data_IF_937467922741
#
_entry.id   IF_937467922741
#
_cell.length_a   1.000
_cell.length_b   1.000
_cell.length_c   1.000
_cell.angle_alpha   90.00
_cell.angle_beta   90.00
_cell.angle_gamma   90.00
#
_symmetry.space_group_name_H-M   'P 1'
#
loop_
_entity.id
_entity.type
_entity.pdbx_description
1 polymer ?
#
# COMPACT_ATOMS: atom_id res chain seq x y z
N UNK A 1 -7.23 29.17 39.14
CA UNK A 1 -8.38 27.89 38.42
C UNK A 1 -8.57 28.61 37.34
N UNK A 2 -9.35 27.20 36.35
CA UNK A 2 -9.40 27.01 35.33
C UNK A 2 -8.32 26.98 34.39
N UNK A 3 -8.09 25.44 34.20
CA UNK A 3 -7.84 24.21 32.77
C UNK A 3 -10.00 24.08 32.63
N UNK A 4 -9.96 23.38 31.28
CA UNK A 4 -9.35 22.98 30.38
C UNK A 4 -9.74 23.46 28.78
N UNK A 5 -8.85 23.53 28.17
CA UNK A 5 -9.00 23.58 26.75
C UNK A 5 -7.95 22.32 26.24
N UNK A 6 -8.87 21.52 26.16
CA UNK A 6 -8.01 20.33 25.39
C UNK A 6 -7.81 20.25 23.97
N UNK A 7 -6.86 20.72 23.21
CA UNK A 7 -6.91 20.66 21.86
C UNK A 7 -7.01 19.32 21.04
N UNK A 8 -8.50 18.73 20.85
CA UNK A 8 -8.81 17.58 20.61
C UNK A 8 -7.83 17.44 18.98
N UNK A 9 -6.86 16.64 19.16
CA UNK A 9 -6.32 16.15 17.84
C UNK A 9 -7.49 15.55 17.28
N UNK A 10 -8.33 16.23 16.34
CA UNK A 10 -9.01 15.95 15.43
C UNK A 10 -8.43 14.74 14.38
N UNK A 11 -8.73 13.39 14.90
CA UNK A 11 -8.11 12.62 13.65
C UNK A 11 -8.76 12.29 12.42
N UNK A 12 -7.30 12.67 11.97
CA UNK A 12 -7.78 12.74 10.39
C UNK A 12 -8.32 11.18 9.98
N UNK A 13 -9.60 10.72 10.33
CA UNK A 13 -10.52 9.48 10.11
C UNK A 13 -10.42 9.27 8.67
N UNK A 14 -9.45 8.42 8.17
CA UNK A 14 -8.82 7.93 6.75
C UNK A 14 -10.43 8.01 5.82
N UNK A 15 -10.86 8.86 5.29
CA UNK A 15 -12.53 8.45 4.39
C UNK A 15 -12.37 6.80 3.49
N UNK A 16 -13.31 6.35 3.85
CA UNK A 16 -13.04 4.49 2.96
C UNK A 16 -12.76 4.57 2.47
N UNK A 17 -12.74 5.48 0.90
CA UNK A 17 -12.74 5.53 0.26
C UNK A 17 -10.54 5.93 -0.01
N UNK A 18 -10.16 6.05 0.83
CA UNK A 18 -8.54 6.07 0.69
C UNK A 18 -7.48 5.13 1.46
N UNK A 19 -8.81 4.01 1.94
CA UNK A 19 -8.52 3.01 2.55
C UNK A 19 -8.92 1.81 1.65
N UNK A 20 -9.34 1.80 0.36
CA UNK A 20 -9.71 1.28 -0.62
C UNK A 20 -8.39 1.27 -1.89
N UNK A 21 -8.17 2.17 -2.35
CA UNK A 21 -6.78 2.54 -3.24
C UNK A 21 -5.97 1.62 -2.89
N UNK A 22 -5.52 0.71 -1.79
CA UNK A 22 -4.10 0.23 -1.80
C UNK A 22 -4.99 -1.48 -2.18
N UNK A 23 -5.81 -1.69 -2.01
CA UNK A 23 -6.86 -2.67 -1.82
C UNK A 23 -7.38 -2.86 -4.10
N UNK A 24 -6.91 -2.10 -4.21
CA UNK A 24 -7.26 -2.16 -6.22
C UNK A 24 -5.85 -2.59 -6.50
N UNK A 25 -4.60 -1.78 -5.58
CA UNK A 25 -3.41 -2.67 -6.16
C UNK A 25 -3.01 -4.08 -6.05
N UNK A 26 -3.68 -4.32 -5.02
CA UNK A 26 -3.76 -5.87 -4.71
C UNK A 26 -4.71 -6.64 -5.63
N UNK A 27 -5.53 -6.12 -5.68
CA UNK A 27 -6.86 -7.05 -7.10
C UNK A 27 -5.98 -6.63 -8.68
N UNK A 28 -5.40 -5.77 -8.78
CA UNK A 28 -4.74 -6.12 -10.17
C UNK A 28 -3.38 -6.94 -9.74
N UNK A 29 -2.60 -7.08 -8.82
CA UNK A 29 -1.73 -8.29 -8.77
C UNK A 29 -1.96 -9.57 -8.13
N UNK A 30 -3.34 -9.79 -8.02
CA UNK A 30 -3.65 -10.77 -8.15
C UNK A 30 -4.27 -11.82 -9.34
N UNK A 31 -5.12 -10.50 -10.54
CA UNK A 31 -5.07 -10.95 -11.58
C UNK A 31 -4.34 -11.65 -12.28
N UNK A 32 -2.96 -10.45 -12.53
CA UNK A 32 -1.66 -10.55 -13.29
C UNK A 32 -1.38 -11.68 -12.98
N UNK A 33 -1.09 -12.37 -11.69
CA UNK A 33 -0.42 -14.00 -11.52
C UNK A 33 -1.65 -14.57 -11.40
N UNK A 34 -2.77 -14.82 -11.37
CA UNK A 34 -3.88 -15.90 -11.84
C UNK A 34 -3.94 -16.00 -13.58
N UNK A 35 -3.52 -14.65 -14.77
CA UNK A 35 -2.96 -14.62 -15.90
C UNK A 35 -1.83 -15.91 -15.96
N UNK A 36 -0.66 -15.18 -15.38
CA UNK A 36 0.74 -15.91 -15.07
C UNK A 36 0.58 -17.11 -15.36
N UNK A 37 0.11 -17.65 -14.23
CA UNK A 37 -0.44 -18.60 -13.57
C UNK A 37 -1.28 -19.82 -15.12
N UNK A 38 -2.02 -19.20 -15.37
CA UNK A 38 -2.91 -20.01 -16.40
C UNK A 38 -2.11 -19.73 -17.72
N UNK A 39 -1.21 -19.01 -18.32
CA UNK A 39 -0.25 -19.17 -18.89
C UNK A 39 0.46 -20.39 -19.19
N UNK A 40 1.09 -20.49 -17.95
CA UNK A 40 2.57 -21.65 -17.70
C UNK A 40 1.48 -22.54 -17.80
N UNK A 41 0.30 -22.85 -17.20
CA UNK A 41 -0.46 -24.28 -16.96
C UNK A 41 -0.82 -24.51 -18.32
N UNK A 42 -1.02 -23.69 -19.16
CA UNK A 42 -1.21 -23.89 -20.85
C UNK A 42 -0.17 -24.32 -21.71
N UNK A 43 1.01 -23.80 -21.13
CA UNK A 43 2.22 -24.06 -22.26
C UNK A 43 2.80 -25.72 -21.35
N UNK A 44 2.55 -25.69 -20.40
CA UNK A 44 3.41 -26.86 -19.63
C UNK A 44 2.31 -28.28 -19.88
N UNK A 45 1.42 -28.15 -19.77
CA UNK A 45 0.02 -29.33 -19.43
C UNK A 45 0.62 -30.13 -18.19
N UNK A 46 1.41 -29.49 -17.13
CA UNK A 46 2.20 -30.53 -16.44
C UNK A 46 1.77 -29.31 -14.91
N UNK A 47 1.11 -30.19 -14.03
CA UNK A 47 0.62 -29.55 -12.87
C UNK A 47 1.09 -29.01 -11.95
N UNK A 48 2.50 -30.09 -11.28
CA UNK A 48 3.11 -29.46 -10.81
C UNK A 48 4.67 -28.44 -10.81
N UNK A 49 4.92 -28.54 -11.86
CA UNK A 49 5.40 -27.25 -12.53
C UNK A 49 4.76 -26.29 -12.52
N UNK A 50 3.77 -26.30 -13.44
CA UNK A 50 2.79 -25.05 -13.49
C UNK A 50 2.48 -24.25 -12.11
N UNK A 51 2.25 -25.24 -11.00
CA UNK A 51 2.54 -24.78 -9.36
C UNK A 51 3.09 -24.00 -8.88
N UNK A 52 4.56 -24.44 -8.73
CA UNK A 52 5.81 -23.97 -8.89
C UNK A 52 5.79 -22.48 -9.46
N UNK A 53 5.78 -22.28 -10.76
CA UNK A 53 6.06 -21.06 -11.87
C UNK A 53 5.03 -20.32 -11.75
N UNK A 54 3.60 -20.71 -11.49
CA UNK A 54 2.46 -20.18 -10.81
C UNK A 54 3.02 -19.42 -9.52
N UNK A 55 3.29 -20.10 -8.50
CA UNK A 55 4.09 -19.44 -6.73
C UNK A 55 5.12 -18.19 -7.08
N UNK A 56 6.20 -18.82 -7.95
CA UNK A 56 7.12 -17.93 -8.39
C UNK A 56 6.74 -16.61 -8.78
N UNK A 57 6.20 -16.50 -9.76
CA UNK A 57 5.18 -15.38 -10.76
C UNK A 57 4.80 -14.67 -9.70
N UNK A 58 3.85 -15.03 -8.81
CA UNK A 58 2.98 -14.61 -7.94
C UNK A 58 4.20 -13.35 -6.88
N UNK A 59 4.78 -14.10 -6.29
CA UNK A 59 5.93 -13.51 -5.26
C UNK A 59 6.74 -12.66 -6.62
N UNK A 60 7.10 -12.35 -7.43
CA UNK A 60 7.68 -11.76 -8.34
C UNK A 60 6.82 -10.37 -8.64
N UNK A 61 5.39 -10.83 -8.65
CA UNK A 61 4.53 -9.59 -8.88
C UNK A 61 4.44 -8.89 -7.69
N UNK A 62 4.04 -9.33 -6.61
CA UNK A 62 4.05 -8.65 -5.40
C UNK A 62 5.12 -8.06 -5.00
N UNK A 63 6.13 -8.71 -5.29
CA UNK A 63 7.71 -7.80 -5.27
C UNK A 63 7.84 -6.33 -5.61
N UNK A 64 7.55 -6.68 -7.14
CA UNK A 64 7.23 -5.55 -7.96
C UNK A 64 6.60 -4.64 -7.39
N UNK A 65 5.38 -5.07 -7.08
CA UNK A 65 4.07 -4.09 -6.86
C UNK A 65 4.99 -3.37 -5.38
N UNK A 66 5.47 -4.24 -4.68
CA UNK A 66 5.83 -3.43 -3.48
C UNK A 66 6.62 -2.08 -3.55
N UNK A 67 7.58 -2.74 -4.51
CA UNK A 67 8.71 -1.94 -5.25
C UNK A 67 8.42 -0.70 -5.53
N UNK A 68 7.58 -0.75 -6.46
CA UNK A 68 6.86 0.56 -7.11
C UNK A 68 5.95 1.42 -6.02
N UNK A 69 5.59 0.38 -5.01
CA UNK A 69 4.73 1.45 -3.76
C UNK A 69 6.47 2.28 -2.82
N UNK A 70 7.74 1.64 -2.70
CA UNK A 70 8.17 2.16 -1.99
C UNK A 70 8.91 3.34 -2.34
N UNK A 71 9.14 3.14 -3.88
CA UNK A 71 9.87 3.92 -4.65
C UNK A 71 9.15 5.40 -4.99
N UNK A 72 7.48 5.41 -4.67
CA UNK A 72 6.69 6.45 -4.86
C UNK A 72 6.64 7.81 -4.21
N UNK A 73 6.49 8.79 -4.55
CA UNK A 73 6.99 10.08 -3.88
C UNK A 73 5.69 9.72 -3.14
N UNK A 74 6.11 10.17 -1.69
CA UNK A 74 5.41 10.30 -0.55
C UNK A 74 4.20 11.25 -0.67
N UNK A 75 2.74 10.64 -0.30
CA UNK A 75 1.52 10.83 -0.88
C UNK A 75 1.21 12.71 -0.17
N UNK A 76 0.65 13.12 -1.08
CA UNK A 76 0.29 14.68 -0.19
C UNK A 76 -0.06 14.93 1.19
N UNK A 77 -0.66 13.74 1.86
CA UNK A 77 -1.28 13.15 3.20
C UNK A 77 0.04 13.36 4.06
N UNK A 78 0.93 12.14 3.52
CA UNK A 78 2.15 11.85 4.07
C UNK A 78 3.06 13.44 4.13
N UNK A 79 3.05 14.47 3.45
CA UNK A 79 3.96 15.55 3.20
C UNK A 79 3.42 16.33 4.01
N UNK A 80 1.63 16.58 4.54
CA UNK A 80 1.12 17.16 5.65
C UNK A 80 1.40 16.69 6.85
N UNK A 81 0.83 15.55 6.77
CA UNK A 81 1.33 14.46 8.00
C UNK A 81 3.14 15.08 8.59
N UNK A 82 4.38 14.85 8.17
CA UNK A 82 5.23 15.48 8.23
C UNK A 82 5.82 16.74 8.31
N UNK A 83 5.19 17.80 7.76
CA UNK A 83 4.91 19.26 8.56
C UNK A 83 4.19 19.50 9.24
N UNK A 84 3.21 18.72 9.93
CA UNK A 84 2.89 18.75 11.20
C UNK A 84 3.44 18.57 12.11
N UNK A 85 4.25 17.49 12.33
CA UNK A 85 5.51 16.90 12.86
C UNK A 85 6.92 17.72 12.69
N UNK A 86 7.32 18.26 11.69
CA UNK A 86 8.26 19.16 11.84
C UNK A 86 7.83 20.53 12.24
N UNK A 87 6.77 21.19 12.96
CA UNK A 87 6.74 22.12 13.50
C UNK A 87 6.61 21.72 15.25
N UNK A 88 7.36 21.01 16.36
CA UNK A 88 6.88 20.85 17.47
C UNK A 88 6.98 21.95 18.65
N UNK A 89 7.55 23.09 18.33
CA UNK A 89 7.65 24.07 18.99
C UNK A 89 8.55 25.55 18.13
N UNK A 90 7.61 26.49 17.87
CA UNK A 90 8.18 27.69 17.50
C UNK A 90 7.16 28.71 18.44
N UNK A 91 7.01 27.75 19.60
CA UNK A 91 6.01 28.81 20.37
C UNK A 91 6.64 28.85 21.88
N UNK A 92 7.93 29.16 21.89
CA UNK A 92 8.85 29.49 23.22
C UNK A 92 9.74 31.02 23.47
N UNK A 93 8.27 31.97 23.24
CA UNK A 93 8.85 33.31 23.98
C UNK A 93 7.77 33.43 24.76
#
# INVERSE_FOLDING_TARGET
MTQPESSSKQPVDPSRRDRLKPLELIGFAVVLSVFAGLVVLMATREIALAGIFAGAAFIVTVMVVALVGLGGKPSAEDEAARKDLQHPDDVWH
#
